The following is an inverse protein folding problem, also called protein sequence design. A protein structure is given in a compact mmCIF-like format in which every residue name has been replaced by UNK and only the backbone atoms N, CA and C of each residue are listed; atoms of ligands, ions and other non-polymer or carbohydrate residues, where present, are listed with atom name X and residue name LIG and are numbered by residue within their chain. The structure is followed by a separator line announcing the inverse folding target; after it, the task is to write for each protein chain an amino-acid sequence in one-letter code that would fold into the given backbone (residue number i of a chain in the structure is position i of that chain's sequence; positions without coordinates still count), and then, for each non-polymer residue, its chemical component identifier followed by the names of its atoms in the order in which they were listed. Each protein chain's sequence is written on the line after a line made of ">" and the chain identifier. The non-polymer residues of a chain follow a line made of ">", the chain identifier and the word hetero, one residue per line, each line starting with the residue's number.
data_IF_055829967761
#
_entry.id   IF_055829967761
#
_cell.length_a   1.000
_cell.length_b   1.000
_cell.length_c   1.000
_cell.angle_alpha   90.00
_cell.angle_beta   90.00
_cell.angle_gamma   90.00
#
_symmetry.space_group_name_H-M   'P 1'
#
loop_
_entity.id
_entity.type
_entity.pdbx_description
1 polymer ?
#
# COMPACT_ATOMS: atom_id res chain seq x y z
N UNK A 1 10.93 -16.82 17.61
CA UNK A 1 11.72 -16.01 16.71
C UNK A 1 11.14 -15.23 15.64
N UNK A 2 10.35 -14.11 16.01
CA UNK A 2 9.77 -13.30 14.70
C UNK A 2 10.21 -12.23 15.18
N UNK A 3 10.93 -11.53 14.96
CA UNK A 3 11.50 -10.26 14.57
C UNK A 3 12.07 -10.71 13.21
N UNK A 4 10.76 -10.55 12.07
CA UNK A 4 10.94 -11.05 10.87
C UNK A 4 12.30 -9.84 10.29
N UNK A 5 13.30 -9.99 10.61
CA UNK A 5 14.73 -9.44 9.84
C UNK A 5 13.98 -9.91 7.79
N UNK A 6 13.72 -8.97 7.35
CA UNK A 6 13.29 -9.31 6.13
C UNK A 6 14.48 -8.99 4.97
N UNK A 7 15.24 -9.29 3.95
CA UNK A 7 16.09 -8.76 2.96
C UNK A 7 17.32 -8.99 3.67
N UNK A 8 18.39 -8.45 3.09
CA UNK A 8 19.94 -8.52 3.42
C UNK A 8 20.39 -7.25 4.78
N UNK A 9 20.98 -7.52 5.49
CA UNK A 9 21.14 -6.85 6.32
C UNK A 9 21.63 -5.37 6.12
N UNK A 10 22.10 -4.73 5.34
CA UNK A 10 22.55 -3.82 4.79
C UNK A 10 21.59 -2.67 4.45
N UNK A 11 20.47 -3.56 4.27
CA UNK A 11 19.45 -2.61 3.54
C UNK A 11 18.23 -2.21 4.54
N UNK A 12 18.45 -2.70 6.10
CA UNK A 12 17.32 -2.90 7.27
C UNK A 12 17.06 -1.34 7.83
N UNK A 13 17.88 -0.21 8.21
CA UNK A 13 17.99 1.22 7.52
C UNK A 13 17.32 2.10 6.44
N UNK A 14 17.67 1.42 5.39
CA UNK A 14 17.23 1.82 4.30
C UNK A 14 15.60 1.48 4.01
N UNK A 15 15.01 -0.04 3.78
CA UNK A 15 13.73 -0.26 4.28
C UNK A 15 12.80 0.74 4.67
N UNK A 16 13.04 1.34 5.99
CA UNK A 16 12.31 2.63 6.65
C UNK A 16 12.21 3.47 6.26
N UNK A 17 13.14 3.75 5.47
CA UNK A 17 13.59 5.49 4.42
C UNK A 17 12.62 5.19 3.42
N UNK A 18 12.23 3.98 2.85
CA UNK A 18 11.45 3.95 1.59
C UNK A 18 10.01 3.75 1.97
N UNK A 19 10.01 2.89 3.27
CA UNK A 19 8.67 3.35 3.66
C UNK A 19 7.89 4.53 4.02
N UNK A 20 9.07 5.80 4.98
CA UNK A 20 8.68 6.83 4.94
C UNK A 20 8.09 7.60 3.35
N UNK A 21 8.72 7.40 2.79
CA UNK A 21 8.93 8.17 1.48
C UNK A 21 7.56 7.96 0.43
N UNK A 22 6.89 6.19 0.50
CA UNK A 22 5.90 5.24 0.20
C UNK A 22 4.75 6.70 0.94
N UNK A 23 5.20 6.27 2.34
CA UNK A 23 4.15 6.74 2.88
C UNK A 23 3.46 8.50 2.62
N UNK A 24 4.93 9.48 2.44
CA UNK A 24 4.86 10.90 1.91
C UNK A 24 4.13 10.45 0.98
N UNK A 25 4.43 9.68 0.03
CA UNK A 25 3.51 9.66 -1.61
C UNK A 25 2.33 9.43 -1.67
N UNK A 26 2.07 8.37 -0.65
CA UNK A 26 0.54 8.37 -0.56
C UNK A 26 -0.22 9.35 0.64
N UNK A 27 0.10 10.26 0.85
CA UNK A 27 -0.31 10.78 1.67
C UNK A 27 -0.66 12.55 0.84
N UNK A 28 0.03 12.51 -0.18
CA UNK A 28 -0.10 13.43 -1.37
C UNK A 28 -1.18 13.12 -2.15
N UNK A 29 -1.51 11.49 -2.66
CA UNK A 29 -1.68 11.58 -3.38
C UNK A 29 -3.59 11.45 -2.50
N UNK A 30 -3.40 10.89 -1.37
CA UNK A 30 -4.59 11.54 -0.55
C UNK A 30 -5.51 12.51 -0.49
N UNK A 31 -3.93 13.65 -0.19
CA UNK A 31 -4.94 15.03 -0.03
C UNK A 31 -5.27 15.42 -1.84
N UNK A 32 -4.69 15.38 -2.62
CA UNK A 32 -5.37 15.70 -4.37
C UNK A 32 -6.54 15.11 -4.48
N UNK A 33 -6.50 13.67 -3.81
CA UNK A 33 -7.68 13.27 -4.19
C UNK A 33 -9.25 13.71 -3.13
N UNK A 34 -8.55 14.00 -1.84
CA UNK A 34 -9.46 14.75 -0.93
C UNK A 34 -9.99 16.10 -1.83
N UNK A 35 -8.57 16.73 -2.22
CA UNK A 35 -8.85 18.17 -2.95
C UNK A 35 -9.96 17.79 -4.29
N UNK A 36 -9.79 16.88 -4.95
CA UNK A 36 -10.86 16.47 -6.02
C UNK A 36 -12.17 16.41 -5.38
N UNK A 37 -12.31 15.74 -4.22
CA UNK A 37 -13.38 15.59 -3.61
C UNK A 37 -14.44 16.87 -3.47
N UNK A 38 -13.53 17.76 -2.87
CA UNK A 38 -14.38 18.93 -2.74
C UNK A 38 -14.43 19.92 -3.59
N UNK A 39 -14.26 19.52 -4.82
CA UNK A 39 -13.95 20.31 -6.06
C UNK A 39 -15.27 19.66 -7.03
N UNK A 40 -15.80 18.31 -7.20
CA UNK A 40 -16.41 17.81 -7.56
C UNK A 40 -17.81 16.86 -6.98
N UNK A 41 -17.55 17.21 -5.38
CA UNK A 41 -18.76 16.84 -4.54
C UNK A 41 -18.60 14.82 -4.84
N UNK A 42 -18.17 14.19 -5.77
CA UNK A 42 -18.15 12.94 -6.20
C UNK A 42 -17.50 12.30 -4.73
N UNK A 43 -18.53 11.24 -4.28
CA UNK A 43 -17.76 10.32 -3.25
C UNK A 43 -16.67 9.06 -3.84
N UNK A 44 -16.38 9.10 -4.80
CA UNK A 44 -15.30 8.12 -5.46
C UNK A 44 -14.32 8.50 -4.75
N UNK A 45 -13.81 10.31 -5.41
CA UNK A 45 -12.66 10.57 -4.68
C UNK A 45 -12.56 10.92 -2.89
N UNK A 46 -13.57 10.43 -2.46
CA UNK A 46 -13.34 10.48 -1.38
C UNK A 46 -12.91 9.06 -0.51
N UNK A 47 -13.58 7.95 -1.15
CA UNK A 47 -13.06 6.97 -0.64
C UNK A 47 -11.97 6.52 -1.67
N UNK A 48 -11.06 7.41 -2.81
CA UNK A 48 -9.76 6.98 -2.98
C UNK A 48 -8.97 8.09 -1.90
N UNK A 49 -9.45 8.98 -1.45
CA UNK A 49 -8.59 9.77 -0.52
C UNK A 49 -8.37 8.91 0.67
N UNK A 50 -9.63 8.27 1.26
CA UNK A 50 -9.44 7.29 2.59
C UNK A 50 -8.56 6.05 2.10
N UNK A 51 -9.09 5.27 1.00
CA UNK A 51 -8.21 4.45 0.87
C UNK A 51 -6.14 4.62 0.98
N UNK A 52 -6.10 5.58 0.08
CA UNK A 52 -4.47 6.05 0.09
C UNK A 52 -4.35 6.52 1.70
N UNK A 53 -5.18 7.45 2.58
CA UNK A 53 -4.55 7.88 3.58
C UNK A 53 -4.27 6.68 5.10
N UNK A 54 -5.14 5.35 4.41
CA UNK A 54 -5.06 4.10 5.53
C UNK A 54 -3.71 3.35 4.72
N UNK A 55 -3.34 3.87 3.78
CA UNK A 55 -2.12 2.87 3.04
C UNK A 55 -0.81 3.88 3.52
N UNK A 56 -0.65 5.13 3.53
CA UNK A 56 -0.02 5.78 4.26
C UNK A 56 0.48 5.48 5.73
N UNK A 57 -0.91 5.60 6.25
CA UNK A 57 -0.62 5.19 7.83
C UNK A 57 0.10 3.81 8.28
N UNK A 58 -0.16 3.09 7.77
CA UNK A 58 0.37 1.51 7.64
C UNK A 58 2.07 2.19 7.33
N UNK A 59 2.18 2.44 6.01
CA UNK A 59 3.49 2.20 5.85
C UNK A 59 4.20 3.39 7.24
N UNK A 60 4.02 4.01 8.05
CA UNK A 60 4.59 5.13 9.14
C UNK A 60 4.14 4.12 10.15
N UNK A 61 3.51 3.32 10.46
CA UNK A 61 3.25 2.57 11.58
C UNK A 61 4.40 1.31 11.43
N UNK A 62 4.74 0.99 10.13
CA UNK A 62 5.51 -0.51 9.92
C UNK A 62 7.17 0.75 10.00
N UNK A 63 7.46 2.22 9.01
CA UNK A 63 8.54 2.28 9.38
C UNK A 63 8.87 2.79 10.78
N UNK A 64 8.15 3.24 11.51
CA UNK A 64 8.68 4.00 13.05
C UNK A 64 9.01 2.29 13.69
N UNK A 65 8.19 1.59 13.70
CA UNK A 65 8.39 0.28 14.18
C UNK A 65 10.04 -0.09 13.96
N UNK A 66 9.92 -0.37 12.74
CA UNK A 66 11.35 -1.07 12.34
C UNK A 66 12.41 0.15 12.61
N UNK A 67 12.81 1.45 12.52
CA UNK A 67 13.18 2.90 13.07
C UNK A 67 13.53 2.14 14.66
N UNK A 68 12.84 1.95 15.24
CA UNK A 68 13.22 1.54 16.84
C UNK A 68 13.68 0.20 17.14
N UNK A 69 13.04 -0.41 16.72
CA UNK A 69 14.19 -1.78 16.54
C UNK A 69 15.51 -1.69 15.75
N UNK A 70 15.78 -0.93 14.90
CA UNK A 70 17.39 -0.51 14.33
C UNK A 70 18.35 0.30 15.38
N UNK A 71 17.61 1.05 15.71
CA UNK A 71 18.44 1.92 16.08
C UNK A 71 18.48 1.88 17.78
N UNK A 72 17.95 0.12 18.61
CA UNK A 72 18.38 -0.06 19.79
C UNK A 72 17.65 0.75 20.96
N UNK A 73 16.41 1.25 20.57
CA UNK A 73 15.82 2.38 21.26
C UNK A 73 15.11 0.91 21.93
N UNK A 74 14.51 0.24 21.45
CA UNK A 74 13.39 -1.19 22.08
C UNK A 74 13.82 -1.39 23.35
N UNK A 75 16.10 -2.02 23.48
CA UNK A 75 16.14 -2.58 25.14
C UNK A 75 16.13 -1.53 26.02
N UNK A 76 15.81 -0.36 26.09
CA UNK A 76 15.27 0.99 26.94
C UNK A 76 13.48 0.92 27.64
N UNK A 77 12.97 1.12 26.19
CA UNK A 77 11.93 2.04 26.75
C UNK A 77 10.80 0.29 26.78
N UNK A 78 10.80 -0.34 25.42
CA UNK A 78 10.12 -1.27 25.54
C UNK A 78 10.50 -2.88 25.98
N UNK A 79 11.46 -3.04 26.77
CA UNK A 79 11.65 -4.23 27.21
C UNK A 79 11.12 -4.75 28.48
N UNK A 80 10.29 -3.80 29.11
CA UNK A 80 9.26 -4.04 30.07
C UNK A 80 7.84 -4.49 29.51
N UNK A 81 7.99 -4.51 28.51
CA UNK A 81 6.80 -5.57 27.55
C UNK A 81 7.50 -6.60 26.95
N UNK A 82 6.26 -7.80 26.73
CA UNK A 82 7.24 -8.55 26.01
C UNK A 82 6.98 -7.95 24.37
N UNK A 83 8.20 -8.17 24.05
CA UNK A 83 9.31 -6.95 22.67
C UNK A 83 8.51 -8.27 21.41
N UNK A 84 7.80 -9.64 21.73
CA UNK A 84 7.45 -10.26 20.83
C UNK A 84 5.94 -9.99 20.21
N UNK A 85 5.57 -9.55 21.36
CA UNK A 85 3.52 -9.16 21.75
C UNK A 85 3.44 -7.50 20.68
N UNK A 86 4.38 -6.50 21.19
CA UNK A 86 4.58 -5.67 20.30
C UNK A 86 4.72 -5.65 18.93
N UNK A 87 5.95 -5.93 18.76
CA UNK A 87 6.11 -6.27 16.91
C UNK A 87 4.98 -7.11 16.12
N UNK A 88 4.54 -7.99 16.73
CA UNK A 88 3.23 -8.25 16.36
C UNK A 88 1.98 -7.47 16.17
N UNK A 89 1.57 -6.84 17.50
CA UNK A 89 0.58 -5.75 17.55
C UNK A 89 0.89 -4.81 16.33
N UNK A 90 1.91 -3.80 15.76
CA UNK A 90 2.42 -3.05 14.92
C UNK A 90 1.92 -3.83 13.59
N UNK A 91 2.30 -4.77 13.11
CA UNK A 91 2.40 -5.75 11.98
C UNK A 91 1.05 -5.89 11.57
N UNK A 92 0.13 -6.34 12.65
CA UNK A 92 -1.51 -6.30 12.76
C UNK A 92 -2.06 -5.09 12.15
N UNK A 93 -1.40 -3.84 12.82
CA UNK A 93 -2.16 -2.47 12.36
C UNK A 93 -1.69 -2.57 11.55
N UNK A 94 -0.54 -2.66 10.56
CA UNK A 94 0.42 -2.37 9.31
C UNK A 94 -0.63 -2.91 8.34
N UNK A 95 -0.91 -4.36 8.74
CA UNK A 95 -1.76 -5.45 7.43
C UNK A 95 -3.28 -5.01 7.48
N UNK A 96 -3.73 -4.19 8.69
CA UNK A 96 -4.85 -4.16 8.68
C UNK A 96 -5.47 -2.77 8.14
N UNK A 97 -4.35 -1.76 8.07
CA UNK A 97 -4.38 -0.13 6.87
C UNK A 97 -4.44 -0.65 6.14
N UNK A 98 -3.18 -1.40 5.52
CA UNK A 98 -2.77 -1.58 4.24
C UNK A 98 -3.87 -2.71 3.35
N UNK A 99 -4.87 -3.24 4.48
CA UNK A 99 -5.28 -4.55 3.42
C UNK A 99 -6.93 -2.97 3.19
N UNK A 100 -7.00 -2.46 4.26
CA UNK A 100 -8.36 -1.45 4.13
C UNK A 100 -8.19 -0.63 3.14
N UNK A 101 -6.87 0.04 3.14
CA UNK A 101 -6.28 0.73 1.50
C UNK A 101 -6.80 0.07 0.63
N UNK A 102 -6.00 -1.05 0.22
CA UNK A 102 -6.40 -1.60 -1.05
C UNK A 102 -8.04 -2.04 -1.41
N UNK A 103 -8.15 -2.61 -0.10
CA UNK A 103 -9.89 -3.04 -0.68
C UNK A 103 -10.90 -1.84 -1.13
N UNK A 104 -10.64 -0.45 0.00
CA UNK A 104 -11.10 1.04 -0.62
C UNK A 104 -10.90 1.08 -1.89
N UNK A 105 -9.98 1.05 -2.59
CA UNK A 105 -9.45 1.60 -3.78
C UNK A 105 -9.83 0.21 -5.02
N UNK A 106 -9.84 -1.02 -4.59
CA UNK A 106 -10.48 -1.83 -5.10
C UNK A 106 -11.83 -1.58 -5.24
N UNK A 107 -12.51 -1.29 -4.15
CA UNK A 107 -14.46 -1.38 -4.55
C UNK A 107 -14.63 0.00 -5.42
N UNK A 108 -13.61 0.97 -5.19
CA UNK A 108 -13.68 2.57 -5.92
C UNK A 108 -13.33 2.10 -7.52
N UNK A 109 -12.56 1.43 -7.85
CA UNK A 109 -11.83 0.83 -9.66
C UNK A 109 -12.75 0.36 -9.84
N UNK A 110 -13.48 -0.70 -9.39
CA UNK A 110 -14.19 -1.68 -9.95
C UNK A 110 -15.93 -1.21 -9.94
N UNK A 111 -16.18 -0.13 -9.13
CA UNK A 111 -17.26 0.19 -8.93
C UNK A 111 -18.65 -0.51 -8.46
N UNK A 112 -17.67 -1.15 -7.09
CA UNK A 112 -18.54 -1.92 -6.45
C UNK A 112 -19.68 -1.23 -5.48
N UNK A 113 -20.91 -1.42 -5.45
CA UNK A 113 -22.20 -1.11 -5.19
C UNK A 113 -22.83 -1.52 -3.80
N UNK A 114 -22.74 -2.73 -3.96
CA UNK A 114 -23.36 -3.93 -3.19
C UNK A 114 -22.88 -4.00 -1.25
N UNK A 115 -23.17 -3.26 -0.22
CA UNK A 115 -22.85 -2.51 0.68
C UNK A 115 -22.63 -4.26 1.57
N UNK A 116 -23.23 -5.27 1.48
CA UNK A 116 -23.35 -6.57 1.86
C UNK A 116 -21.81 -7.36 1.24
N UNK A 117 -21.68 -7.33 -0.26
CA UNK A 117 -20.18 -7.67 -0.76
C UNK A 117 -19.28 -7.01 -0.20
N UNK A 118 -18.97 -5.82 0.18
CA UNK A 118 -18.13 -5.18 0.25
C UNK A 118 -17.57 -5.24 1.83
N UNK A 119 -19.02 -5.50 2.97
CA UNK A 119 -18.05 -6.24 4.26
C UNK A 119 -18.11 -7.57 4.09
N UNK A 120 -18.29 -8.42 3.06
CA UNK A 120 -18.09 -9.93 3.20
C UNK A 120 -16.70 -9.88 2.52
N UNK A 121 -16.12 -9.05 1.80
CA UNK A 121 -14.93 -8.81 1.04
C UNK A 121 -13.87 -8.70 2.64
N UNK A 122 -14.23 -7.32 2.89
CA UNK A 122 -13.80 -7.15 4.30
C UNK A 122 -13.52 -8.00 5.64
N UNK A 123 -14.43 -8.61 5.75
CA UNK A 123 -14.41 -10.00 6.76
C UNK A 123 -13.93 -10.86 6.41
N UNK A 124 -13.73 -11.82 4.96
CA UNK A 124 -12.59 -12.57 4.33
C UNK A 124 -11.14 -12.13 4.69
N UNK A 125 -10.55 -10.64 3.69
CA UNK A 125 -9.98 -10.37 3.87
C UNK A 125 -9.16 -10.28 5.45
N UNK A 126 -9.62 -10.33 6.35
CA UNK A 126 -9.23 -9.64 7.62
C UNK A 126 -9.11 -11.33 8.67
N UNK A 127 -10.24 -12.28 8.36
CA UNK A 127 -10.13 -13.51 8.64
C UNK A 127 -9.00 -14.21 7.96
N UNK A 128 -8.70 -14.26 6.93
CA UNK A 128 -7.11 -14.80 5.79
C UNK A 128 -6.25 -14.08 6.46
N UNK A 129 -5.97 -13.17 6.72
CA UNK A 129 -4.65 -12.04 6.93
C UNK A 129 -3.88 -12.51 8.46
N UNK A 130 -5.16 -12.29 9.24
CA UNK A 130 -4.96 -12.34 10.86
C UNK A 130 -4.69 -13.84 11.45
N UNK A 131 -5.59 -14.58 11.14
CA UNK A 131 -5.50 -15.73 11.86
C UNK A 131 -4.67 -16.87 11.13
N UNK A 132 -3.81 -16.62 10.87
CA UNK A 132 -2.00 -17.22 10.04
C UNK A 132 -1.37 -17.16 10.90
N UNK A 133 -0.30 -18.39 11.52
CA UNK A 133 0.68 -18.56 11.27
C UNK A 133 2.08 -17.98 10.52
N UNK A 134 1.77 -17.68 8.83
CA UNK A 134 2.08 -16.96 8.56
C UNK A 134 1.75 -15.53 7.60
N UNK A 135 1.41 -14.80 8.41
CA UNK A 135 0.80 -13.76 8.21
C UNK A 135 1.19 -12.31 7.05
N UNK A 136 2.69 -12.33 7.22
CA UNK A 136 3.52 -11.74 6.52
C UNK A 136 3.37 -12.09 5.07
N UNK A 137 3.87 -13.40 4.15
CA UNK A 137 3.24 -14.24 2.91
C UNK A 137 1.98 -14.23 2.71
N UNK A 138 1.14 -14.33 3.88
CA UNK A 138 -0.70 -14.49 3.30
C UNK A 138 -1.03 -12.80 2.62
N UNK A 139 -0.27 -12.08 3.97
CA UNK A 139 -0.04 -10.34 3.25
C UNK A 139 0.15 -10.30 1.77
N UNK A 140 1.14 -10.19 1.34
CA UNK A 140 2.17 -10.04 0.53
C UNK A 140 0.76 -10.99 -0.94
N UNK A 141 0.70 -12.14 -0.53
CA UNK A 141 -0.21 -12.84 -1.55
C UNK A 141 -1.51 -11.98 -1.59
N UNK A 142 -2.37 -11.55 -0.66
CA UNK A 142 -3.38 -11.12 -0.86
C UNK A 142 -3.42 -9.63 -1.76
N UNK A 143 -2.25 -9.07 -0.77
CA UNK A 143 -2.30 -7.46 -1.77
C UNK A 143 -1.47 -7.50 -2.85
N UNK A 144 -0.73 -8.64 -3.74
CA UNK A 144 -0.51 -8.99 -4.75
C UNK A 144 -1.87 -9.30 -5.87
N UNK A 145 -2.58 -10.01 -5.45
CA UNK A 145 -4.22 -10.12 -5.84
C UNK A 145 -5.07 -9.18 -5.83
N UNK A 146 -5.24 -8.50 -4.41
CA UNK A 146 -6.18 -6.91 -4.76
C UNK A 146 -5.27 -6.23 -6.33
N UNK A 147 -4.20 -6.22 -5.93
CA UNK A 147 -3.32 -5.28 -6.93
C UNK A 147 -3.36 -5.83 -8.47
N UNK A 148 -3.24 -7.04 -8.59
CA UNK A 148 -3.45 -7.20 -10.13
C UNK A 148 -4.95 -7.24 -10.53
N UNK A 149 -6.01 -7.17 -9.77
CA UNK A 149 -7.65 -7.01 -9.80
C UNK A 149 -7.65 -5.58 -10.15
N UNK A 150 -6.82 -4.43 -9.50
CA UNK A 150 -7.01 -3.33 -10.02
C UNK A 150 -6.26 -2.93 -10.94
N UNK A 151 -4.72 -3.90 -11.87
CA UNK A 151 -4.11 -3.74 -12.63
C UNK A 151 -4.88 -4.04 -13.95
N UNK A 152 -5.36 -4.89 -13.66
CA UNK A 152 -6.59 -5.60 -14.86
C UNK A 152 -7.45 -4.67 -15.50
N UNK A 153 -8.93 -4.30 -14.14
CA UNK A 153 -9.63 -3.23 -14.44
C UNK A 153 -9.05 -1.71 -15.08
N UNK A 154 -7.86 -1.21 -14.31
CA UNK A 154 -7.51 0.11 -14.90
C UNK A 154 -6.67 -0.14 -16.68
N UNK A 155 -6.33 -1.68 -16.86
CA UNK A 155 -6.07 -2.11 -17.99
C UNK A 155 -6.93 -2.08 -19.06
N UNK A 156 -8.28 -2.60 -19.07
CA UNK A 156 -9.76 -2.27 -19.80
C UNK A 156 -10.08 -1.40 -19.77
N UNK A 157 -9.86 0.03 -18.76
CA UNK A 157 -10.41 1.54 -18.72
C UNK A 157 -9.12 2.14 -20.20
N UNK A 158 -8.05 1.21 -20.03
CA UNK A 158 -7.25 1.73 -20.38
C UNK A 158 -7.26 1.79 -22.08
N UNK A 159 -7.47 0.34 -22.10
CA UNK A 159 -8.16 -0.03 -23.90
C UNK A 159 -9.16 0.86 -24.38
N UNK A 160 -10.06 0.98 -23.66
CA UNK A 160 -11.11 1.71 -23.64
C UNK A 160 -10.98 2.90 -23.85
N UNK A 161 -10.17 4.23 -23.00
CA UNK A 161 -10.39 5.53 -23.13
C UNK A 161 -8.83 6.18 -23.97
N UNK A 162 -7.76 4.92 -24.33
CA UNK A 162 -6.29 5.26 -24.65
C UNK A 162 -5.80 6.76 -24.06
N UNK A 163 -5.88 7.48 -23.56
CA UNK A 163 -5.13 8.33 -22.96
C UNK A 163 -3.93 7.71 -22.24
N UNK A 164 -3.12 8.98 -22.45
CA UNK A 164 -1.64 8.79 -21.51
C UNK A 164 -2.04 8.34 -20.12
N UNK A 165 -2.61 9.01 -19.34
CA UNK A 165 -2.96 9.45 -17.50
C UNK A 165 -3.95 8.23 -17.55
N UNK A 166 -4.58 7.52 -18.13
CA UNK A 166 -5.16 5.63 -17.82
C UNK A 166 -3.86 4.52 -18.21
N UNK A 167 -2.84 5.40 -19.37
CA UNK A 167 -1.91 4.29 -19.14
C UNK A 167 -1.35 4.07 -18.44
N UNK A 168 -0.46 5.13 -17.44
CA UNK A 168 0.25 5.38 -16.27
C UNK A 168 -0.10 4.75 -15.06
N UNK A 169 -1.87 5.03 -15.11
CA UNK A 169 -2.56 4.43 -13.53
C UNK A 169 -2.51 3.13 -13.90
N UNK A 170 -2.67 2.24 -15.10
CA UNK A 170 -2.54 1.04 -15.58
C UNK A 170 -0.98 0.49 -14.89
N UNK A 171 -0.18 0.99 -15.60
CA UNK A 171 1.29 0.99 -15.21
C UNK A 171 1.51 1.29 -13.69
N UNK A 172 1.23 1.78 -12.91
CA UNK A 172 1.23 2.43 -12.04
C UNK A 172 0.89 0.51 -10.79
N UNK A 173 -0.11 0.18 -10.75
CA UNK A 173 -1.01 -0.74 -10.46
C UNK A 173 -0.22 -2.03 -10.83
N UNK A 174 0.01 -2.61 -11.93
CA UNK A 174 0.85 -3.59 -12.62
C UNK A 174 2.07 -3.48 -11.71
N UNK A 175 2.90 -2.37 -11.91
CA UNK A 175 4.35 -2.44 -11.03
C UNK A 175 4.20 -2.51 -9.58
N UNK A 176 2.89 -1.95 -9.14
CA UNK A 176 2.61 -2.45 -7.68
C UNK A 176 2.78 -3.91 -7.25
N UNK A 177 1.41 -4.61 -8.32
CA UNK A 177 1.74 -5.97 -8.23
C UNK A 177 3.04 -6.55 -8.39
N UNK A 178 3.37 -6.42 -9.20
CA UNK A 178 4.96 -6.68 -9.37
C UNK A 178 6.21 -6.71 -7.93
N UNK A 179 6.00 -5.35 -7.74
CA UNK A 179 6.34 -5.29 -6.23
C UNK A 179 5.84 -6.77 -5.44
N UNK A 180 5.04 -6.52 -4.96
CA UNK A 180 4.42 -7.49 -4.06
C UNK A 180 4.83 -9.37 -4.81
N UNK A 181 4.98 -9.45 -6.05
CA UNK A 181 5.56 -11.13 -6.54
C UNK A 181 6.76 -10.80 -5.93
N UNK A 182 7.69 -10.00 -6.52
CA UNK A 182 9.03 -9.97 -5.75
C UNK A 182 9.50 -9.68 -4.32
N UNK A 183 8.72 -9.26 -3.63
CA UNK A 183 8.54 -9.32 -1.76
C UNK A 183 7.59 -11.29 -1.55
N UNK A 184 7.25 -11.59 -2.17
CA UNK A 184 6.88 -12.82 -2.32
C UNK A 184 8.23 -13.52 -2.20
N UNK A 185 8.84 -13.40 -3.07
CA UNK A 185 10.23 -14.17 -4.13
C UNK A 185 11.20 -13.93 -2.82
N UNK A 186 11.12 -13.02 -2.15
CA UNK A 186 12.06 -12.66 -1.18
C UNK A 186 12.48 -14.09 -0.36
N UNK A 187 11.40 -15.32 -0.06
CA UNK A 187 12.15 -16.07 0.52
C UNK A 187 12.85 -17.45 -0.19
N UNK A 188 13.03 -17.67 -1.88
CA UNK A 188 14.32 -17.70 -2.53
C UNK A 188 15.85 -17.09 -2.26
N UNK A 189 15.56 -15.80 -2.72
CA UNK A 189 16.41 -14.71 -2.85
C UNK A 189 16.48 -13.79 -2.31
N UNK A 190 17.03 -12.97 -1.09
CA UNK A 190 16.56 -12.26 -0.27
C UNK A 190 16.96 -10.46 -0.73
N UNK A 191 17.94 -10.43 -2.02
CA UNK A 191 18.17 -9.34 -2.50
C UNK A 191 16.88 -9.14 -3.98
N UNK A 192 15.80 -10.17 -4.20
CA UNK A 192 14.52 -9.57 -4.31
C UNK A 192 13.75 -8.68 -3.40
N UNK A 193 13.56 -8.74 -2.18
CA UNK A 193 13.15 -7.42 -1.85
C UNK A 193 13.64 -6.15 -1.62
N UNK A 194 14.76 -6.06 -2.06
CA UNK A 194 15.41 -4.74 -2.42
C UNK A 194 14.98 -4.39 -3.81
N UNK A 195 15.14 -5.30 -4.81
CA UNK A 195 14.00 -5.05 -6.01
C UNK A 195 12.37 -4.77 -6.29
N UNK A 196 11.77 -5.46 -5.01
CA UNK A 196 10.67 -4.89 -4.98
C UNK A 196 10.20 -3.86 -4.28
N UNK A 197 10.95 -3.75 -3.33
CA UNK A 197 10.64 -1.58 -3.16
C UNK A 197 11.25 -0.81 -3.96
N UNK A 198 12.30 -0.93 -4.51
CA UNK A 198 12.39 -0.42 -5.81
C UNK A 198 10.92 -0.07 -7.00
N UNK A 199 10.97 -1.01 -6.99
CA UNK A 199 9.56 -1.87 -8.14
C UNK A 199 8.60 -1.09 -7.75
N UNK A 200 8.24 -1.21 -6.38
CA UNK A 200 6.94 -0.50 -5.60
C UNK A 200 7.22 1.51 -6.00
N UNK A 201 8.39 2.04 -5.47
CA UNK A 201 8.64 3.18 -5.10
C UNK A 201 7.93 4.02 -7.04
N UNK A 202 8.87 3.34 -8.20
CA UNK A 202 8.11 3.26 -9.14
C UNK A 202 7.16 3.56 -9.32
N UNK A 203 5.98 2.70 -8.87
CA UNK A 203 4.86 2.31 -9.02
C UNK A 203 4.30 3.48 -8.02
N UNK A 204 4.16 3.78 -7.01
CA UNK A 204 3.50 4.85 -6.49
C UNK A 204 4.18 6.29 -6.99
N UNK A 205 5.44 6.53 -7.62
CA UNK A 205 6.01 7.34 -8.23
C UNK A 205 5.23 7.92 -9.75
N UNK A 206 4.86 6.74 -10.35
CA UNK A 206 3.70 7.05 -11.71
C UNK A 206 2.87 7.42 -11.39
N UNK A 207 1.84 6.80 -10.21
CA UNK A 207 0.48 7.09 -9.50
C UNK A 207 0.70 8.99 -9.32
N UNK A 208 1.64 8.91 -8.42
CA UNK A 208 1.77 10.25 -8.01
C UNK A 208 1.83 11.76 -9.13
N UNK A 209 2.48 11.02 -10.33
CA UNK A 209 2.59 11.88 -11.21
C UNK A 209 1.24 11.56 -12.38
N UNK A 210 0.48 11.04 -11.89
CA UNK A 210 -1.01 11.20 -12.87
C UNK A 210 -1.78 12.29 -12.24
N UNK A 211 -1.91 11.85 -10.79
CA UNK A 211 -2.42 12.99 -9.68
C UNK A 211 -2.24 14.80 -9.84
N UNK A 212 -0.79 14.63 -10.30
CA UNK A 212 -0.15 15.69 -10.49
C UNK A 212 -0.65 16.48 -11.70
N UNK A 213 -0.70 15.75 -12.57
CA UNK A 213 -0.64 15.72 -13.97
C UNK A 213 -2.44 16.06 -13.97
N UNK A 214 -3.24 15.49 -13.80
CA UNK A 214 -4.68 15.78 -13.91
C UNK A 214 -4.69 17.10 -12.64
N UNK A 215 -4.17 17.39 -11.62
CA UNK A 215 -4.35 19.05 -10.94
C UNK A 215 -4.52 20.07 -12.03
N UNK A 216 -2.87 19.98 -12.81
CA UNK A 216 -2.21 20.88 -13.53
C UNK A 216 -3.34 21.51 -14.99
N UNK A 217 -3.96 20.17 -15.28
CA UNK A 217 -5.37 20.15 -16.17
C UNK A 217 -6.17 20.81 -15.70
N UNK A 218 -6.88 20.80 -14.62
CA UNK A 218 -7.93 21.45 -14.21
C UNK A 218 -7.91 22.84 -14.02
N UNK A 219 -6.21 23.31 -13.15
CA UNK A 219 -5.84 24.51 -13.05
C UNK A 219 -6.44 25.95 -14.14
N UNK A 220 -5.59 25.54 -15.26
CA UNK A 220 -5.69 25.56 -16.68
C UNK A 220 -6.94 26.06 -17.38
N UNK A 221 -8.05 24.86 -16.97
CA UNK A 221 -9.52 25.23 -17.47
C UNK A 221 -10.20 26.20 -16.55
N UNK A 222 -9.97 26.90 -15.69
CA UNK A 222 -10.66 27.85 -14.66
C UNK A 222 -10.08 29.18 -15.12
#
# INVERSE_FOLDING_TARGET
>A
MIISINGPAWFYTIDSVFQIIFAVVMLLIAGFSYKAYRLTEERKYKYFSAGFFMTALGFLFLSFSNLLVYLGIYDGILSRFNELNVANLVYFIHIALMLTGYTLLLVVAMKLQQRRLIALMFAFLFLFALFSYQYYLKFHLIALMLLAFMAWQFYENYREKKTLNSGLVFSSFYLLALAELFLLAMIFMPTLYVVGHAVQLLGYGLLLAVFINVEKHTRKSR
#
